data_IF_449624503634
#
_entry.id   IF_449624503634
#
_cell.length_a   1.000
_cell.length_b   1.000
_cell.length_c   1.000
_cell.angle_alpha   90.00
_cell.angle_beta   90.00
_cell.angle_gamma   90.00
#
_symmetry.space_group_name_H-M   'P 1'
#
loop_
_entity.id
_entity.type
_entity.pdbx_description
1 polymer ?
#
# COMPACT_ATOMS: atom_id res chain seq x y z
N UNK A 1 56.63 -48.29 77.05
CA UNK A 1 56.20 -46.93 77.71
C UNK A 1 57.30 -46.07 76.38
N UNK A 2 56.65 -45.53 75.29
CA UNK A 2 57.45 -44.28 74.96
C UNK A 2 56.74 -43.09 74.79
N UNK A 3 57.30 -41.96 75.26
CA UNK A 3 56.31 -40.80 75.99
C UNK A 3 56.34 -40.23 74.45
N UNK A 4 54.97 -39.91 73.92
CA UNK A 4 54.75 -39.14 72.40
C UNK A 4 55.09 -37.71 72.67
N UNK A 5 56.07 -36.96 72.38
CA UNK A 5 56.32 -35.52 72.80
C UNK A 5 55.33 -34.39 72.01
N UNK A 6 54.91 -33.48 72.46
CA UNK A 6 53.21 -33.15 71.95
C UNK A 6 54.18 -32.35 70.64
N UNK A 7 53.29 -32.00 69.54
CA UNK A 7 53.24 -30.95 68.15
C UNK A 7 53.33 -29.88 68.80
N UNK A 8 54.03 -28.87 68.50
CA UNK A 8 53.99 -27.52 68.67
C UNK A 8 52.93 -26.78 67.47
N UNK A 9 52.20 -26.21 67.79
CA UNK A 9 51.39 -25.47 66.84
C UNK A 9 52.35 -24.38 66.37
N UNK A 10 52.48 -24.43 65.18
CA UNK A 10 53.66 -23.15 64.47
C UNK A 10 51.91 -22.24 64.80
N UNK A 11 52.63 -20.59 65.21
CA UNK A 11 51.72 -19.54 65.05
C UNK A 11 51.07 -19.26 63.25
N UNK A 12 50.05 -18.87 63.26
CA UNK A 12 49.06 -18.38 61.97
C UNK A 12 49.88 -17.30 61.45
N UNK A 13 50.65 -17.60 60.15
CA UNK A 13 51.16 -15.79 60.22
C UNK A 13 50.02 -15.00 60.19
N UNK A 14 50.14 -13.80 60.28
CA UNK A 14 49.04 -12.48 60.57
C UNK A 14 48.57 -12.49 59.33
N UNK A 15 47.43 -12.10 59.05
CA UNK A 15 46.43 -12.09 57.92
C UNK A 15 46.55 -10.71 57.65
N UNK A 16 47.13 -10.89 56.56
CA UNK A 16 47.78 -9.10 55.54
C UNK A 16 46.06 -8.28 55.46
N UNK A 17 46.25 -7.55 56.08
CA UNK A 17 45.44 -6.87 56.38
C UNK A 17 45.01 -6.07 54.79
N UNK A 18 43.37 -6.44 54.34
CA UNK A 18 42.97 -6.47 53.36
C UNK A 18 42.31 -4.62 52.97
N UNK A 19 43.31 -4.13 52.57
CA UNK A 19 43.74 -2.87 52.13
C UNK A 19 42.66 -2.95 51.16
N UNK A 20 41.77 -1.94 51.11
CA UNK A 20 40.40 -1.89 50.49
C UNK A 20 41.64 -1.72 48.74
N UNK A 21 41.00 -1.93 47.55
CA UNK A 21 41.66 -1.72 46.21
C UNK A 21 41.14 -0.19 45.98
N UNK A 22 42.06 0.73 45.82
CA UNK A 22 41.59 2.04 45.39
C UNK A 22 40.55 2.27 44.51
N UNK A 23 39.76 3.29 44.41
CA UNK A 23 38.75 3.99 43.42
C UNK A 23 39.11 3.37 41.93
N UNK A 24 38.41 2.11 41.29
CA UNK A 24 39.10 2.50 39.80
C UNK A 24 38.49 3.17 39.24
N UNK A 25 37.32 3.81 39.32
CA UNK A 25 36.76 4.68 38.92
C UNK A 25 37.28 6.35 37.60
N UNK A 26 38.75 6.98 38.80
CA UNK A 26 39.10 7.96 37.87
C UNK A 26 40.02 7.11 37.37
N UNK A 27 40.36 5.71 36.23
CA UNK A 27 40.93 5.54 35.46
C UNK A 27 40.30 5.47 34.52
N UNK A 28 39.16 5.67 34.41
CA UNK A 28 37.52 5.34 33.50
C UNK A 28 37.35 6.70 32.29
N UNK A 29 37.53 7.57 33.34
CA UNK A 29 37.64 9.12 32.95
C UNK A 29 37.93 9.40 31.18
N UNK A 30 39.38 9.18 31.03
CA UNK A 30 40.12 9.71 30.21
C UNK A 30 39.52 8.61 28.83
N UNK A 31 39.23 7.06 28.74
CA UNK A 31 38.48 6.52 27.75
C UNK A 31 37.38 7.12 27.51
N UNK A 32 36.35 7.31 28.44
CA UNK A 32 35.18 7.32 28.65
C UNK A 32 34.84 8.87 27.66
N UNK A 33 36.19 10.24 28.25
CA UNK A 33 36.12 11.01 27.51
C UNK A 33 36.68 10.96 26.10
N UNK A 34 37.60 10.19 25.47
CA UNK A 34 37.83 9.75 24.01
C UNK A 34 36.69 9.28 23.50
N UNK A 35 36.03 8.56 24.40
CA UNK A 35 34.57 7.93 23.31
C UNK A 35 33.27 8.60 23.57
N UNK A 36 33.01 9.59 24.24
CA UNK A 36 32.71 10.52 24.20
C UNK A 36 33.56 11.75 22.83
N UNK A 37 33.99 11.95 22.31
CA UNK A 37 34.74 12.63 21.59
C UNK A 37 34.74 12.19 20.05
N UNK A 38 34.49 10.91 20.17
CA UNK A 38 34.21 9.67 18.84
C UNK A 38 32.73 9.70 18.29
N UNK A 39 32.06 9.90 19.64
CA UNK A 39 30.56 9.98 19.07
C UNK A 39 30.14 11.12 19.36
N UNK A 40 30.15 11.79 20.05
CA UNK A 40 29.65 13.43 20.26
C UNK A 40 29.61 14.29 18.47
N UNK A 41 30.49 14.34 17.84
CA UNK A 41 30.87 14.80 16.28
C UNK A 41 29.24 14.11 15.32
N UNK A 42 28.85 12.53 15.96
CA UNK A 42 27.59 12.21 15.15
C UNK A 42 26.73 13.04 15.45
N UNK A 43 26.32 13.26 16.99
CA UNK A 43 25.06 14.01 17.58
C UNK A 43 24.78 15.42 17.08
N UNK A 44 26.41 15.85 17.24
CA UNK A 44 26.55 17.63 16.82
C UNK A 44 26.13 18.28 15.58
N UNK A 45 26.53 17.55 14.39
CA UNK A 45 26.55 17.61 13.45
C UNK A 45 25.13 16.41 12.51
N UNK A 46 24.61 15.80 13.13
CA UNK A 46 23.15 15.05 12.45
C UNK A 46 22.48 16.68 12.28
N UNK A 47 22.68 16.65 10.35
CA UNK A 47 21.75 17.23 9.98
C UNK A 47 22.23 18.49 8.99
N UNK A 48 23.71 19.14 9.31
CA UNK A 48 24.42 19.91 8.66
C UNK A 48 24.97 19.55 7.39
N UNK A 49 23.87 18.84 6.83
CA UNK A 49 24.28 18.00 5.20
C UNK A 49 24.11 19.59 4.27
N UNK A 50 25.35 20.77 3.57
CA UNK A 50 24.17 21.50 2.45
C UNK A 50 24.96 20.50 1.08
N UNK A 51 23.46 19.94 0.63
CA UNK A 51 23.32 19.47 -0.83
C UNK A 51 23.25 20.32 -1.59
N UNK A 52 24.07 21.31 -2.64
CA UNK A 52 24.35 22.30 -3.24
C UNK A 52 23.53 21.31 -4.86
N UNK A 53 22.29 20.96 -5.25
CA UNK A 53 21.69 20.85 -6.15
C UNK A 53 21.65 21.83 -7.61
N UNK A 54 21.66 21.36 -8.97
CA UNK A 54 21.54 22.31 -9.87
C UNK A 54 20.86 21.57 -10.20
N UNK A 55 19.88 22.30 -10.98
CA UNK A 55 18.25 21.58 -12.31
C UNK A 55 18.58 20.10 -11.49
N UNK A 56 18.21 20.25 -10.20
CA UNK A 56 17.52 18.74 -9.59
C UNK A 56 18.79 17.59 -9.06
N UNK A 57 19.95 17.88 -9.98
CA UNK A 57 20.87 17.01 -9.81
C UNK A 57 21.70 17.57 -8.19
N UNK A 58 22.01 16.88 -7.47
CA UNK A 58 23.00 17.49 -6.74
C UNK A 58 24.62 17.16 -7.65
N UNK A 59 25.36 18.61 -7.70
CA UNK A 59 26.38 18.58 -8.18
C UNK A 59 27.87 18.63 -6.82
N UNK A 60 27.66 19.01 -5.95
CA UNK A 60 28.52 19.17 -4.68
C UNK A 60 27.70 18.92 -3.22
N UNK A 61 28.46 17.81 -2.77
CA UNK A 61 28.00 16.98 -1.53
C UNK A 61 29.29 17.51 -1.29
N UNK A 62 29.66 18.15 -0.11
CA UNK A 62 30.50 18.87 0.73
C UNK A 62 30.43 18.49 1.66
N UNK A 63 30.92 17.08 2.13
CA UNK A 63 30.31 15.88 3.14
C UNK A 63 31.47 16.31 4.38
N UNK A 64 32.72 17.02 4.12
CA UNK A 64 34.16 17.24 4.36
C UNK A 64 33.96 17.43 6.01
N UNK A 65 33.58 17.21 6.87
CA UNK A 65 33.27 17.30 8.92
C UNK A 65 34.65 17.45 9.27
N UNK A 66 35.44 19.17 9.01
CA UNK A 66 36.64 19.13 9.42
C UNK A 66 36.69 19.04 11.09
N UNK A 67 36.13 19.57 11.84
CA UNK A 67 35.73 19.72 13.21
C UNK A 67 35.92 17.97 13.69
N UNK A 68 34.76 17.13 13.10
CA UNK A 68 34.25 15.71 13.35
C UNK A 68 36.05 15.02 13.27
N UNK A 69 36.84 15.69 11.67
CA UNK A 69 38.05 14.88 11.55
C UNK A 69 39.41 15.30 12.92
N UNK A 70 39.10 16.70 13.32
CA UNK A 70 40.23 16.94 14.28
C UNK A 70 39.68 16.64 15.41
N UNK A 71 38.62 16.30 15.75
CA UNK A 71 38.23 15.72 17.45
C UNK A 71 38.55 14.23 17.33
N UNK A 72 38.23 13.53 16.15
CA UNK A 72 38.39 12.07 16.12
C UNK A 72 40.21 11.98 16.57
N UNK A 73 40.76 12.54 15.53
CA UNK A 73 42.19 12.61 15.33
C UNK A 73 42.88 13.01 17.30
N UNK A 74 42.12 13.81 17.72
CA UNK A 74 42.12 14.26 19.30
C UNK A 74 41.88 13.09 19.91
N UNK A 75 40.98 11.87 19.97
CA UNK A 75 40.41 10.72 20.41
C UNK A 75 41.62 9.74 20.14
N UNK A 76 41.59 9.84 18.88
CA UNK A 76 43.09 8.52 18.80
C UNK A 76 44.23 8.81 19.54
N UNK A 77 45.00 9.97 19.35
CA UNK A 77 45.60 10.71 19.88
C UNK A 77 46.04 10.13 21.58
N UNK A 78 44.61 10.32 22.44
CA UNK A 78 44.52 10.20 23.77
C UNK A 78 44.23 8.55 23.81
N UNK A 79 43.91 7.84 22.86
CA UNK A 79 43.69 6.20 23.44
C UNK A 79 45.26 5.22 22.92
N UNK A 80 46.12 6.10 21.31
CA UNK A 80 47.51 5.63 21.84
C UNK A 80 48.59 6.08 23.32
N UNK A 81 48.42 7.43 24.02
CA UNK A 81 48.86 7.53 24.57
C UNK A 81 48.11 6.96 25.96
N UNK A 82 47.30 6.28 26.17
CA UNK A 82 46.63 5.56 27.38
C UNK A 82 47.27 4.34 26.87
N UNK A 83 47.25 3.37 25.94
CA UNK A 83 47.56 1.96 25.55
C UNK A 83 49.17 1.75 25.69
N UNK A 84 49.95 2.87 25.60
CA UNK A 84 51.06 3.15 25.60
C UNK A 84 51.33 2.73 27.31
N UNK A 85 51.02 3.50 28.08
CA UNK A 85 50.84 3.64 29.62
C UNK A 85 50.51 2.80 30.08
N UNK A 86 49.21 2.01 29.39
CA UNK A 86 48.78 0.90 30.34
C UNK A 86 49.79 -0.43 30.11
N UNK A 87 50.34 -0.57 31.48
CA UNK A 87 51.51 -1.47 32.09
C UNK A 87 52.59 -1.13 31.47
N UNK A 88 53.23 -0.14 31.07
CA UNK A 88 54.18 0.45 31.29
C UNK A 88 54.88 -0.01 32.47
N UNK A 89 56.89 0.43 32.90
CA UNK A 89 56.77 0.57 33.77
C UNK A 89 56.94 2.18 34.06
N UNK A 90 56.74 2.42 35.31
CA UNK A 90 56.04 3.10 36.35
C UNK A 90 54.66 3.92 35.92
N UNK A 91 53.73 2.78 35.78
CA UNK A 91 52.68 3.46 35.48
C UNK A 91 51.84 2.44 36.20
N UNK A 92 50.25 2.39 36.05
CA UNK A 92 49.15 1.40 37.00
C UNK A 92 49.00 0.29 36.24
N UNK A 93 48.54 -0.68 36.79
CA UNK A 93 49.05 -2.39 36.21
C UNK A 93 47.75 -2.36 35.12
N UNK A 94 48.03 -2.84 33.90
CA UNK A 94 46.73 -3.37 33.09
C UNK A 94 45.62 -3.53 33.63
N UNK A 95 44.87 -2.94 33.36
CA UNK A 95 43.09 -2.70 33.69
C UNK A 95 42.19 -3.87 32.69
N UNK A 96 41.81 -4.32 32.65
CA UNK A 96 41.34 -5.08 31.56
C UNK A 96 39.82 -4.11 31.16
N UNK A 97 39.13 -3.86 31.68
CA UNK A 97 37.96 -3.21 31.57
C UNK A 97 38.50 -1.55 30.82
N UNK A 98 39.45 -0.94 31.08
CA UNK A 98 39.89 0.60 31.23
C UNK A 98 40.68 -0.13 28.99
N UNK A 99 41.34 -1.07 29.34
CA UNK A 99 42.37 -1.19 27.46
C UNK A 99 41.02 -1.52 26.75
N UNK A 100 39.99 -2.39 27.18
CA UNK A 100 38.85 -2.59 26.68
C UNK A 100 38.35 -1.67 26.27
N UNK A 101 37.86 -0.57 26.82
CA UNK A 101 36.91 0.67 26.81
C UNK A 101 37.96 1.75 25.80
N UNK A 102 39.58 1.75 25.90
CA UNK A 102 40.09 2.34 25.18
C UNK A 102 40.45 1.86 23.72
N UNK A 103 40.30 0.52 23.52
CA UNK A 103 40.23 -0.06 22.24
C UNK A 103 38.83 0.32 21.54
N UNK A 104 37.87 0.25 22.23
CA UNK A 104 36.40 0.89 21.33
C UNK A 104 36.11 2.17 20.94
N UNK A 105 36.77 2.88 21.99
CA UNK A 105 37.09 4.05 22.29
C UNK A 105 37.75 4.59 20.32
N UNK A 106 38.93 4.13 20.11
CA UNK A 106 39.38 4.06 19.42
C UNK A 106 39.21 3.44 17.95
N UNK A 107 38.02 2.59 18.24
CA UNK A 107 37.76 2.31 16.88
C UNK A 107 36.42 2.88 16.56
N UNK A 108 35.84 3.60 17.44
CA UNK A 108 34.64 4.65 17.03
C UNK A 108 35.43 6.03 16.85
N UNK A 109 36.26 6.37 17.25
CA UNK A 109 37.21 7.52 16.57
C UNK A 109 38.06 6.81 15.27
N UNK A 110 38.54 6.52 15.01
CA UNK A 110 38.87 5.50 13.20
C UNK A 110 37.19 5.42 12.06
N UNK A 111 36.72 5.09 12.95
CA UNK A 111 34.84 4.90 12.46
C UNK A 111 34.59 6.31 11.59
N UNK A 112 34.49 7.44 12.63
CA UNK A 112 34.36 8.28 12.43
C UNK A 112 35.69 9.88 11.72
N UNK A 113 36.51 9.25 11.50
CA UNK A 113 37.64 9.60 10.59
C UNK A 113 37.66 9.34 9.17
N UNK A 114 36.93 8.28 9.05
CA UNK A 114 36.68 7.54 7.77
C UNK A 114 35.52 8.03 7.42
N UNK A 115 34.47 8.37 8.21
CA UNK A 115 33.49 8.97 7.85
C UNK A 115 33.94 10.85 7.50
N UNK A 116 34.67 10.93 8.23
CA UNK A 116 34.74 13.18 8.12
C UNK A 116 35.48 13.21 7.03
N UNK A 117 36.22 11.85 6.30
CA UNK A 117 37.52 12.08 5.14
C UNK A 117 36.56 12.00 3.76
N UNK A 118 34.71 11.45 3.82
CA UNK A 118 34.32 10.60 3.37
C UNK A 118 34.51 9.37 2.20
N UNK A 119 35.47 8.43 2.99
CA UNK A 119 35.66 7.29 2.42
C UNK A 119 34.99 5.98 2.71
N UNK A 120 34.03 6.10 3.50
CA UNK A 120 32.29 5.73 3.26
C UNK A 120 31.52 6.86 3.98
N UNK A 121 30.09 6.54 3.82
CA UNK A 121 28.67 7.22 4.15
C UNK A 121 27.98 6.49 4.55
N UNK A 122 27.68 6.28 6.54
CA UNK A 122 26.62 5.59 7.08
C UNK A 122 26.00 6.23 7.80
N UNK A 123 24.74 6.75 7.40
CA UNK A 123 23.61 7.08 7.58
C UNK A 123 22.62 6.05 8.33
N UNK A 124 23.09 6.58 9.89
CA UNK A 124 22.64 6.01 11.08
C UNK A 124 20.62 5.61 10.93
N UNK A 125 20.20 6.87 10.06
CA UNK A 125 19.07 6.67 9.95
C UNK A 125 18.19 6.09 9.18
N UNK A 126 19.38 5.73 7.47
CA UNK A 126 18.97 4.76 6.64
C UNK A 126 19.23 3.33 7.26
N UNK A 127 20.31 2.76 8.22
CA UNK A 127 20.69 2.23 8.56
C UNK A 127 20.04 1.07 9.75
N UNK A 128 19.43 2.00 10.57
CA UNK A 128 18.00 1.59 11.39
C UNK A 128 16.84 1.51 10.67
N UNK A 129 16.31 2.21 9.80
CA UNK A 129 15.16 2.28 8.74
C UNK A 129 15.17 0.86 8.02
N UNK A 130 16.35 0.35 7.70
CA UNK A 130 16.79 -0.84 6.94
C UNK A 130 16.53 -2.05 7.91
N UNK A 131 17.05 -1.94 9.05
CA UNK A 131 17.02 -2.73 10.19
C UNK A 131 15.93 -3.18 10.81
N UNK A 132 14.93 -2.07 10.95
CA UNK A 132 13.89 -1.88 11.29
C UNK A 132 12.75 -3.13 9.83
N UNK A 133 13.14 -2.44 8.79
CA UNK A 133 11.98 -3.14 7.71
C UNK A 133 12.85 -4.24 7.56
N UNK A 134 13.82 -4.94 7.74
CA UNK A 134 14.40 -6.06 7.69
C UNK A 134 14.28 -7.05 9.21
N UNK A 135 14.01 -6.55 10.38
CA UNK A 135 12.92 -7.16 11.32
C UNK A 135 11.63 -7.17 11.64
N UNK A 136 11.20 -6.00 10.93
CA UNK A 136 9.85 -5.89 11.65
C UNK A 136 9.21 -5.78 10.28
N UNK A 137 9.29 -5.94 9.45
CA UNK A 137 8.91 -5.77 7.88
C UNK A 137 8.59 -3.89 7.47
N UNK A 138 8.14 -4.33 6.20
CA UNK A 138 7.64 -2.31 5.90
C UNK A 138 6.25 -2.06 6.89
N UNK A 139 6.97 -0.63 7.17
CA UNK A 139 5.66 -0.29 7.92
C UNK A 139 4.51 -0.19 7.15
N UNK A 140 3.45 -0.69 7.07
CA UNK A 140 1.93 0.03 6.45
C UNK A 140 1.67 1.35 6.37
N UNK A 141 1.36 1.79 5.20
CA UNK A 141 1.19 3.54 4.80
C UNK A 141 -0.35 3.61 6.02
N UNK A 142 -0.37 4.82 6.83
CA UNK A 142 -1.35 5.13 7.47
C UNK A 142 -2.59 5.87 6.16
N UNK A 143 -3.89 5.75 6.60
CA UNK A 143 -4.69 6.78 5.89
C UNK A 143 -4.60 8.21 6.31
N UNK A 144 -4.55 9.02 5.27
CA UNK A 144 -4.80 10.02 5.71
C UNK A 144 -5.49 11.17 5.32
N UNK A 145 -6.78 10.68 4.42
CA UNK A 145 -8.22 11.16 4.95
C UNK A 145 -9.21 10.30 5.47
N UNK A 146 -8.69 9.25 5.50
CA UNK A 146 -9.71 7.70 6.00
C UNK A 146 -10.41 7.78 6.65
N UNK A 147 -11.47 8.00 7.04
CA UNK A 147 -11.33 8.37 8.98
C UNK A 147 -11.97 6.40 9.33
N UNK A 148 -12.45 5.82 7.98
CA UNK A 148 -13.63 4.34 7.93
C UNK A 148 -14.54 5.17 6.83
N UNK A 149 -15.49 3.39 7.02
CA UNK A 149 -16.73 4.07 5.83
C UNK A 149 -17.52 5.07 7.04
N UNK A 150 -18.00 5.93 6.52
CA UNK A 150 -19.70 6.53 7.02
C UNK A 150 -20.78 5.65 7.51
N UNK A 151 -21.29 6.02 8.03
CA UNK A 151 -23.02 4.99 8.23
C UNK A 151 -23.83 4.40 7.58
N UNK A 152 -24.19 5.54 6.72
CA UNK A 152 -24.99 5.37 5.54
C UNK A 152 -24.41 4.39 4.37
N UNK A 153 -23.38 4.32 3.99
CA UNK A 153 -22.79 3.65 3.14
C UNK A 153 -21.83 2.27 4.05
N UNK A 154 -21.75 2.05 5.38
CA UNK A 154 -21.61 1.12 6.07
C UNK A 154 -23.39 0.27 6.42
N UNK A 155 -24.26 1.07 6.51
CA UNK A 155 -25.89 0.48 6.25
C UNK A 155 -26.48 -0.10 4.84
N UNK A 156 -25.68 0.40 3.95
CA UNK A 156 -25.98 0.19 2.30
C UNK A 156 -25.25 -0.88 2.41
N UNK A 157 -23.94 -1.11 2.37
CA UNK A 157 -23.28 -2.34 2.13
C UNK A 157 -23.69 -3.87 3.22
N UNK A 158 -24.28 -3.51 4.15
CA UNK A 158 -25.16 -4.44 5.04
C UNK A 158 -26.30 -5.07 4.42
N UNK A 159 -26.98 -4.05 3.77
CA UNK A 159 -28.55 -4.26 3.72
C UNK A 159 -28.26 -4.96 1.85
N UNK A 160 -27.32 -4.31 1.23
CA UNK A 160 -27.01 -5.14 0.39
C UNK A 160 -26.85 -6.69 0.16
N UNK A 161 -25.95 -6.89 0.99
CA UNK A 161 -25.31 -7.93 1.88
C UNK A 161 -26.36 -9.13 2.02
N UNK A 162 -27.81 -8.50 2.50
CA UNK A 162 -28.85 -9.50 2.72
C UNK A 162 -29.15 -9.18 1.80
N UNK A 163 -30.08 -8.50 0.90
CA UNK A 163 -30.70 -8.62 -0.35
C UNK A 163 -30.55 -9.10 -1.58
N UNK A 164 -28.80 -9.53 -1.99
CA UNK A 164 -28.70 -9.82 -3.00
C UNK A 164 -28.13 -11.30 -3.46
N UNK A 165 -28.53 -12.18 -4.49
CA UNK A 165 -28.01 -13.75 -4.51
C UNK A 165 -26.73 -13.72 -3.63
N UNK A 166 -26.25 -15.33 -3.54
CA UNK A 166 -24.91 -16.06 -3.58
C UNK A 166 -24.03 -15.45 -4.56
N UNK A 167 -24.49 -15.92 -5.59
CA UNK A 167 -23.82 -15.04 -6.82
C UNK A 167 -23.12 -14.01 -6.98
N UNK A 168 -24.09 -12.81 -7.07
CA UNK A 168 -23.66 -11.68 -7.26
C UNK A 168 -23.14 -10.75 -5.65
N UNK A 169 -23.56 -11.34 -4.83
CA UNK A 169 -22.65 -10.96 -3.29
C UNK A 169 -21.16 -11.50 -3.48
N UNK A 170 -21.08 -13.50 -4.33
CA UNK A 170 -19.61 -13.43 -4.41
C UNK A 170 -18.79 -12.46 -5.57
N UNK A 171 -19.69 -12.07 -6.82
CA UNK A 171 -19.03 -11.05 -7.42
C UNK A 171 -18.53 -9.83 -7.06
N UNK A 172 -19.48 -9.03 -6.12
CA UNK A 172 -19.27 -8.26 -4.90
C UNK A 172 -17.77 -8.35 -4.68
N UNK A 173 -17.52 -9.17 -3.88
CA UNK A 173 -16.29 -9.58 -3.09
C UNK A 173 -15.10 -9.41 -3.74
N UNK A 174 -15.33 -10.26 -4.88
CA UNK A 174 -14.21 -10.45 -6.34
C UNK A 174 -13.56 -9.63 -6.94
N UNK A 175 -15.10 -8.16 -6.91
CA UNK A 175 -14.49 -7.18 -7.79
C UNK A 175 -13.83 -6.34 -6.44
N UNK A 176 -14.60 -5.89 -5.41
CA UNK A 176 -13.40 -5.08 -4.43
C UNK A 176 -12.39 -5.49 -3.75
N UNK A 177 -11.92 -7.23 -3.69
CA UNK A 177 -10.52 -7.79 -3.95
C UNK A 177 -9.36 -7.59 -5.04
N UNK A 178 -10.26 -7.72 -6.42
CA UNK A 178 -9.37 -7.66 -7.45
C UNK A 178 -8.91 -5.77 -6.68
N UNK A 179 -9.65 -5.02 -6.69
CA UNK A 179 -9.34 -3.58 -6.59
C UNK A 179 -8.57 -3.36 -5.59
N UNK A 180 -8.65 -3.75 -4.89
CA UNK A 180 -8.29 -3.61 -3.05
C UNK A 180 -6.33 -4.33 -4.01
N UNK A 181 -6.21 -5.25 -4.51
CA UNK A 181 -5.13 -5.98 -4.76
C UNK A 181 -4.49 -5.78 -5.71
N UNK A 182 -4.81 -4.89 -6.87
CA UNK A 182 -4.57 -3.92 -7.89
C UNK A 182 -3.91 -2.96 -7.06
N UNK A 183 -4.90 -2.19 -5.99
CA UNK A 183 -4.46 -0.96 -5.99
C UNK A 183 -2.89 -0.68 -4.95
N UNK A 184 -3.06 -2.13 -4.23
CA UNK A 184 -1.63 -2.23 -3.60
C UNK A 184 -0.41 -2.41 -4.10
N UNK A 185 -0.62 -3.27 -5.03
CA UNK A 185 0.58 -3.54 -6.54
C UNK A 185 0.57 -2.08 -6.96
N UNK A 186 0.05 -1.61 -7.10
CA UNK A 186 -0.01 -0.24 -7.57
C UNK A 186 1.11 0.85 -6.72
N UNK A 187 0.25 0.65 -5.45
CA UNK A 187 1.19 1.34 -4.16
C UNK A 187 2.45 1.11 -4.13
N UNK A 188 2.81 0.01 -4.08
CA UNK A 188 3.88 -0.49 -3.92
C UNK A 188 4.89 -0.59 -4.92
N UNK A 189 4.63 -0.31 -6.01
CA UNK A 189 5.55 -0.20 -7.42
C UNK A 189 5.96 1.06 -7.24
N UNK A 190 4.82 1.80 -7.09
CA UNK A 190 5.09 3.46 -6.86
C UNK A 190 6.38 3.59 -5.84
N UNK A 191 5.75 2.59 -4.56
CA UNK A 191 6.68 3.41 -3.05
C UNK A 191 8.53 3.11 -3.23
N UNK A 192 8.47 1.72 -4.34
CA UNK A 192 10.17 0.96 -4.57
C UNK A 192 10.36 2.25 -5.88
N UNK A 193 9.74 2.98 -6.40
CA UNK A 193 9.98 3.57 -7.65
C UNK A 193 10.20 5.08 -7.44
N UNK A 194 9.18 5.67 -6.76
CA UNK A 194 9.11 7.38 -6.60
C UNK A 194 9.57 7.85 -5.22
N UNK A 195 9.29 6.64 -4.09
CA UNK A 195 9.26 7.43 -2.83
C UNK A 195 10.39 6.42 -2.28
N UNK A 196 10.81 6.39 -0.80
CA UNK A 196 11.68 5.95 -0.48
C UNK A 196 11.80 4.27 -0.20
N UNK A 197 10.47 3.95 -0.81
CA UNK A 197 10.57 2.41 -0.98
C UNK A 197 10.41 1.43 0.17
N UNK A 198 10.11 2.46 1.26
CA UNK A 198 10.14 1.35 2.96
C UNK A 198 8.34 1.25 3.31
N UNK A 199 7.77 2.23 3.02
CA UNK A 199 6.46 2.01 3.19
C UNK A 199 5.52 0.95 1.79
N UNK A 200 4.99 0.00 2.47
CA UNK A 200 4.35 -1.05 1.54
C UNK A 200 3.38 -1.52 2.08
N UNK A 201 2.16 -1.46 1.43
CA UNK A 201 1.31 -2.59 1.64
C UNK A 201 1.32 -3.72 2.03
N UNK A 202 1.43 -4.51 2.83
CA UNK A 202 1.14 -6.28 3.08
C UNK A 202 0.31 -6.92 2.18
N UNK A 203 0.35 -7.90 1.62
CA UNK A 203 -0.17 -8.76 1.01
C UNK A 203 -1.94 -9.41 1.35
N UNK A 204 -2.78 -8.97 1.11
CA UNK A 204 -4.08 -9.20 1.80
C UNK A 204 -4.58 -10.67 1.43
N UNK A 205 -5.06 -11.87 2.84
CA UNK A 205 -5.28 -12.80 2.59
C UNK A 205 -6.70 -12.63 1.55
N UNK A 206 -7.32 -13.55 0.72
CA UNK A 206 -8.14 -13.87 -0.20
C UNK A 206 -9.22 -14.77 0.75
N UNK A 207 -10.38 -14.23 0.76
CA UNK A 207 -11.45 -15.21 1.82
C UNK A 207 -11.25 -17.15 1.03
N UNK A 208 -11.32 -17.44 1.73
CA UNK A 208 -11.52 -18.82 1.82
C UNK A 208 -12.90 -19.56 -0.03
N UNK A 209 -13.66 -18.94 0.28
CA UNK A 209 -14.78 -19.19 -0.41
C UNK A 209 -14.57 -19.01 -1.75
N UNK A 210 -13.12 -18.00 -1.90
CA UNK A 210 -13.05 -18.08 -3.45
C UNK A 210 -12.55 -19.10 -4.66
N UNK A 211 -13.49 -19.59 -5.67
CA UNK A 211 -13.34 -20.36 -6.01
C UNK A 211 -11.71 -20.11 -7.01
N UNK A 212 -11.06 -21.18 -7.48
CA UNK A 212 -10.16 -20.71 -8.42
C UNK A 212 -10.08 -19.56 -9.73
N UNK A 213 -11.14 -19.71 -10.20
CA UNK A 213 -11.43 -18.92 -11.13
C UNK A 213 -11.76 -17.21 -10.70
N UNK A 214 -11.98 -17.11 -9.65
CA UNK A 214 -12.17 -16.02 -8.84
C UNK A 214 -10.77 -15.34 -8.32
N UNK A 215 -9.82 -16.45 -8.31
CA UNK A 215 -8.85 -16.13 -7.81
C UNK A 215 -7.25 -15.76 -9.02
N UNK A 216 -7.71 -16.43 -10.10
CA UNK A 216 -7.62 -16.07 -11.70
C UNK A 216 -8.28 -14.39 -11.95
N UNK A 217 -8.77 -14.12 -11.58
CA UNK A 217 -9.24 -12.75 -12.18
C UNK A 217 -9.02 -11.76 -11.17
N UNK A 218 -8.44 -11.97 -9.67
CA UNK A 218 -7.95 -11.39 -8.95
C UNK A 218 -6.25 -10.94 -9.22
N UNK A 219 -5.62 -11.84 -9.28
CA UNK A 219 -4.24 -11.98 -10.04
C UNK A 219 -4.01 -11.67 -11.38
N UNK A 220 -5.04 -11.52 -12.39
CA UNK A 220 -5.08 -10.81 -13.83
C UNK A 220 -5.34 -9.09 -13.75
N UNK A 221 -6.24 -8.88 -12.67
CA UNK A 221 -6.06 -7.14 -11.68
C UNK A 221 -4.37 -7.05 -11.28
N UNK A 222 -4.05 -7.77 -10.74
CA UNK A 222 -2.55 -7.13 -9.85
C UNK A 222 -1.52 -7.60 -11.04
N UNK A 223 -1.30 -8.68 -11.91
CA UNK A 223 -0.80 -8.60 -13.35
C UNK A 223 -0.60 -7.65 -14.10
N UNK A 224 -2.04 -7.21 -14.43
CA UNK A 224 -2.04 -6.06 -15.41
C UNK A 224 -1.77 -4.46 -14.67
N UNK A 225 -2.31 -4.63 -13.87
CA UNK A 225 -1.62 -3.26 -12.60
C UNK A 225 -0.22 -3.05 -12.69
N UNK A 226 0.46 -4.16 -12.70
CA UNK A 226 1.56 -4.18 -12.46
C UNK A 226 2.60 -3.67 -13.94
N UNK A 227 2.07 -4.65 -14.98
CA UNK A 227 2.15 -4.34 -16.21
C UNK A 227 2.03 -2.58 -16.87
N UNK A 228 1.45 -2.39 -16.38
CA UNK A 228 0.89 -0.63 -16.35
C UNK A 228 2.14 0.48 -15.80
N UNK A 229 2.07 -0.25 -14.45
CA UNK A 229 3.02 0.33 -13.67
C UNK A 229 4.95 0.37 -13.69
N UNK A 230 5.11 -0.92 -14.20
CA UNK A 230 6.29 -1.61 -14.38
C UNK A 230 7.46 -0.17 -15.09
N UNK A 231 6.74 0.86 -15.91
CA UNK A 231 7.62 1.76 -16.55
C UNK A 231 7.57 3.19 -16.11
N UNK A 232 6.68 3.59 -14.70
CA UNK A 232 5.40 4.69 -14.91
C UNK A 232 6.75 6.06 -14.66
N UNK A 233 6.77 6.72 -14.78
CA UNK A 233 7.32 8.19 -14.54
C UNK A 233 7.07 9.02 -13.45
N UNK A 234 8.14 9.25 -12.36
CA UNK A 234 7.77 9.97 -11.26
C UNK A 234 7.93 11.22 -11.21
N UNK A 235 6.91 11.54 -11.59
CA UNK A 235 6.19 12.87 -11.58
C UNK A 235 5.20 13.78 -10.65
N UNK A 236 5.18 15.07 -10.34
CA UNK A 236 4.57 15.42 -9.16
C UNK A 236 3.04 15.17 -9.12
N UNK A 237 2.76 14.74 -10.32
CA UNK A 237 1.13 14.41 -10.09
C UNK A 237 1.01 12.77 -9.70
N UNK A 238 1.88 12.03 -10.00
CA UNK A 238 1.85 11.00 -9.50
C UNK A 238 1.97 10.88 -7.92
N UNK A 239 3.05 11.73 -7.52
CA UNK A 239 3.29 11.57 -5.95
C UNK A 239 2.22 11.64 -4.94
N UNK A 240 1.74 12.93 -5.75
CA UNK A 240 0.08 13.99 -5.33
C UNK A 240 -0.95 12.79 -5.61
N UNK A 241 -0.96 11.88 -6.21
CA UNK A 241 -2.00 11.21 -6.21
C UNK A 241 -1.91 9.78 -5.46
N UNK A 242 -0.59 9.38 -5.33
CA UNK A 242 -0.59 8.14 -4.89
C UNK A 242 -0.42 8.22 -3.06
N UNK A 243 -0.01 9.44 -2.19
CA UNK A 243 0.77 9.75 -1.30
C UNK A 243 -0.66 10.02 -0.45
N UNK A 244 -2.00 10.00 -1.10
CA UNK A 244 -3.22 10.62 -0.61
C UNK A 244 -4.60 9.78 -0.97
N UNK A 245 -4.79 10.06 -2.01
CA UNK A 245 -6.07 9.21 -2.81
C UNK A 245 -6.18 7.55 -3.10
N UNK A 246 -4.45 7.28 -3.26
CA UNK A 246 -4.54 5.74 -3.21
C UNK A 246 -4.59 4.71 -2.17
N UNK A 247 -3.92 5.56 -0.86
CA UNK A 247 -3.78 4.92 0.30
C UNK A 247 -4.99 4.78 0.81
N UNK A 248 -5.76 5.80 0.73
CA UNK A 248 -7.06 5.98 1.34
C UNK A 248 -8.12 5.17 0.19
N UNK A 249 -7.89 4.90 -0.87
CA UNK A 249 -8.91 3.86 -1.44
C UNK A 249 -8.44 2.65 -1.16
N UNK A 250 -7.10 2.32 -0.62
CA UNK A 250 -6.91 1.14 -0.01
C UNK A 250 -7.47 0.44 1.18
N UNK A 251 -7.23 1.56 2.13
CA UNK A 251 -8.06 1.31 3.46
C UNK A 251 -9.19 1.21 3.41
N UNK A 252 -10.37 2.01 2.34
CA UNK A 252 -11.68 2.20 1.78
C UNK A 252 -11.71 0.30 1.94
N UNK A 253 -11.22 0.17 0.25
CA UNK A 253 -11.61 -1.28 0.19
C UNK A 253 -11.37 -2.66 0.87
N UNK A 254 -10.50 -2.01 1.62
CA UNK A 254 -10.18 -3.33 2.82
C UNK A 254 -11.68 -3.55 3.59
N UNK A 255 -11.86 -2.08 4.07
CA UNK A 255 -13.27 -1.55 4.81
C UNK A 255 -14.27 -3.05 4.18
N UNK A 256 -14.56 -2.45 3.10
CA UNK A 256 -15.34 -3.26 2.21
C UNK A 256 -15.23 -4.35 1.84
N UNK A 257 -14.39 -5.23 1.69
CA UNK A 257 -13.79 -6.11 1.71
C UNK A 257 -14.61 -6.96 2.81
N UNK A 258 -13.87 -6.64 3.95
CA UNK A 258 -14.18 -7.15 5.25
C UNK A 258 -15.94 -7.18 5.45
N UNK A 259 -16.41 -6.08 5.42
CA UNK A 259 -18.03 -6.35 5.20
C UNK A 259 -18.57 -6.98 4.27
N UNK A 260 -18.55 -7.25 3.14
CA UNK A 260 -18.88 -7.96 2.07
C UNK A 260 -18.85 -9.23 2.74
N UNK A 261 -17.26 -9.64 2.69
CA UNK A 261 -16.91 -11.33 2.81
C UNK A 261 -17.50 -11.44 4.25
N UNK A 262 -17.46 -10.64 4.87
CA UNK A 262 -18.24 -11.00 6.31
C UNK A 262 -20.28 -11.72 6.37
N UNK A 263 -20.79 -10.94 5.13
CA UNK A 263 -22.31 -10.74 4.71
C UNK A 263 -21.64 -12.38 4.29
N UNK A 264 -21.14 -12.60 2.98
CA UNK A 264 -21.00 -13.96 2.41
C UNK A 264 -21.36 -15.03 3.19
N UNK A 265 -20.09 -15.16 4.15
CA UNK A 265 -19.71 -15.87 5.24
C UNK A 265 -20.94 -16.41 6.38
N UNK A 266 -21.57 -14.93 6.60
CA UNK A 266 -22.72 -15.14 8.03
C UNK A 266 -24.46 -15.90 6.55
N UNK A 267 -23.94 -15.53 5.45
CA UNK A 267 -25.64 -16.44 4.43
C UNK A 267 -24.82 -17.30 4.46
N UNK A 268 -23.80 -17.70 3.34
CA UNK A 268 -23.69 -19.04 2.76
C UNK A 268 -22.59 -19.75 3.31
N UNK A 269 -21.41 -19.45 4.27
CA UNK A 269 -20.77 -20.37 5.19
C UNK A 269 -19.34 -19.59 4.10
N UNK A 270 -18.53 -20.68 4.40
CA UNK A 270 -17.26 -20.83 4.15
C UNK A 270 -16.43 -21.44 3.48
N UNK A 271 -17.66 -22.13 2.68
CA UNK A 271 -17.39 -23.07 1.59
C UNK A 271 -17.61 -22.78 0.34
N UNK A 272 -16.43 -22.89 -0.87
CA UNK A 272 -16.66 -22.38 -2.09
C UNK A 272 -18.01 -23.31 -2.72
N UNK A 273 -18.48 -21.90 -3.04
CA UNK A 273 -19.99 -22.31 -3.61
C UNK A 273 -19.72 -23.48 -4.71
N UNK A 274 -20.89 -23.97 -5.72
CA UNK A 274 -21.11 -24.57 -7.07
C UNK A 274 -20.17 -23.82 -7.79
N UNK A 275 -19.59 -23.68 -9.02
CA UNK A 275 -19.11 -23.03 -10.31
C UNK A 275 -20.44 -22.45 -11.29
N UNK A 276 -21.25 -21.52 -10.96
CA UNK A 276 -22.16 -21.03 -11.83
C UNK A 276 -21.26 -21.53 -13.09
N UNK A 277 -23.21 -21.83 -13.88
CA UNK A 277 -22.70 -22.36 -15.11
C UNK A 277 -21.94 -20.82 -16.03
N UNK A 278 -21.21 -20.94 -16.93
CA UNK A 278 -20.96 -19.57 -17.83
C UNK A 278 -22.17 -19.80 -18.58
N UNK A 279 -23.00 -18.26 -18.80
CA UNK A 279 -23.83 -18.09 -19.59
C UNK A 279 -23.38 -17.26 -20.15
N UNK A 280 -22.88 -17.64 -22.00
CA UNK A 280 -22.85 -16.54 -23.00
C UNK A 280 -24.55 -16.46 -23.49
N UNK A 281 -24.54 -15.14 -23.09
CA UNK A 281 -25.98 -14.35 -24.03
C UNK A 281 -25.31 -14.64 -25.49
N UNK A 282 -26.11 -15.22 -26.40
CA UNK A 282 -25.72 -15.15 -27.69
C UNK A 282 -26.92 -14.06 -28.25
N UNK A 283 -27.96 -13.64 -27.77
CA UNK A 283 -28.26 -12.25 -27.77
C UNK A 283 -29.13 -12.04 -27.26
N UNK A 284 -29.45 -10.66 -26.89
CA UNK A 284 -29.65 -8.75 -26.13
C UNK A 284 -31.05 -9.45 -25.77
N UNK A 285 -30.91 -10.09 -24.31
CA UNK A 285 -32.23 -10.32 -23.61
C UNK A 285 -32.47 -8.72 -22.50
N UNK A 286 -34.01 -8.18 -22.75
CA UNK A 286 -33.93 -7.38 -21.77
C UNK A 286 -35.38 -7.88 -20.76
N UNK A 287 -34.93 -7.35 -19.80
CA UNK A 287 -36.86 -7.38 -18.72
C UNK A 287 -36.47 -6.02 -18.05
N UNK A 288 -37.65 -6.01 -18.44
CA UNK A 288 -38.38 -4.29 -17.46
C UNK A 288 -37.69 -3.25 -18.43
N UNK A 289 -37.65 -3.42 -20.40
CA UNK A 289 -37.30 -2.45 -20.90
C UNK A 289 -38.66 -2.75 -21.84
N UNK A 290 -39.34 -1.71 -22.20
CA UNK A 290 -40.41 -1.41 -23.05
C UNK A 290 -40.20 -1.40 -24.11
N UNK A 291 -39.15 -0.74 -24.62
CA UNK A 291 -38.62 -0.21 -26.16
C UNK A 291 -37.72 -1.10 -26.38
N UNK A 292 -37.56 -0.87 -27.76
CA UNK A 292 -36.73 -2.09 -28.45
C UNK A 292 -35.87 -0.63 -29.02
N UNK A 293 -34.76 -1.25 -29.99
CA UNK A 293 -33.63 -0.80 -30.89
C UNK A 293 -34.49 -0.69 -32.23
N UNK A 294 -34.93 0.05 -33.17
CA UNK A 294 -35.34 0.18 -34.38
C UNK A 294 -37.25 0.98 -34.52
N UNK A 295 -37.83 0.85 -33.02
CA UNK A 295 -38.92 1.54 -33.13
C UNK A 295 -39.06 2.31 -33.72
N UNK A 296 -39.87 3.01 -33.93
CA UNK A 296 -40.57 4.50 -34.49
C UNK A 296 -40.79 5.51 -33.18
N UNK A 297 -40.01 7.05 -33.35
CA UNK A 297 -40.91 7.62 -32.30
C UNK A 297 -42.45 7.36 -31.46
N UNK A 298 -43.50 7.17 -32.29
CA UNK A 298 -44.64 6.76 -31.99
C UNK A 298 -44.86 5.80 -31.46
N UNK A 299 -44.09 4.64 -31.93
CA UNK A 299 -44.06 3.50 -30.61
C UNK A 299 -43.60 3.11 -29.42
N UNK A 300 -41.85 3.86 -29.59
CA UNK A 300 -41.23 4.55 -28.66
C UNK A 300 -42.39 5.11 -27.47
N UNK A 301 -43.04 6.33 -27.50
CA UNK A 301 -44.25 6.86 -26.82
C UNK A 301 -44.95 6.34 -26.17
N UNK A 302 -45.61 5.14 -26.99
CA UNK A 302 -46.32 4.40 -26.57
C UNK A 302 -46.65 3.34 -25.80
N UNK A 303 -45.02 3.18 -25.66
CA UNK A 303 -44.55 1.95 -25.07
C UNK A 303 -43.83 2.68 -23.67
N UNK A 304 -44.05 3.76 -23.61
CA UNK A 304 -43.16 4.53 -22.78
C UNK A 304 -44.49 5.48 -21.78
N UNK A 305 -45.42 5.34 -22.82
CA UNK A 305 -46.71 6.57 -22.01
C UNK A 305 -46.48 7.71 -22.04
N UNK A 306 -45.58 8.00 -23.29
CA UNK A 306 -44.84 9.80 -23.04
C UNK A 306 -46.23 10.49 -24.36
N UNK A 307 -46.09 11.48 -23.93
CA UNK A 307 -46.78 12.34 -25.31
C UNK A 307 -46.02 13.48 -26.10
N UNK A 308 -44.87 13.67 -25.38
CA UNK A 308 -44.31 14.94 -25.22
C UNK A 308 -43.54 14.55 -26.64
N UNK A 309 -43.11 15.62 -27.63
CA UNK A 309 -41.96 15.54 -28.96
C UNK A 309 -40.75 14.89 -28.07
N UNK A 310 -39.70 14.10 -29.00
CA UNK A 310 -38.16 14.03 -28.45
C UNK A 310 -37.81 15.50 -28.11
N UNK A 311 -36.77 15.75 -27.46
CA UNK A 311 -35.71 16.50 -26.72
C UNK A 311 -34.66 16.60 -27.25
N UNK A 312 -33.76 17.49 -28.17
CA UNK A 312 -32.63 17.40 -28.41
C UNK A 312 -31.31 17.17 -26.89
N UNK A 313 -30.88 16.24 -26.11
CA UNK A 313 -30.20 15.50 -25.47
C UNK A 313 -29.69 16.36 -24.79
N UNK A 314 -28.73 17.03 -23.96
CA UNK A 314 -27.95 17.88 -23.67
C UNK A 314 -26.21 17.55 -23.80
N UNK A 315 -26.63 16.12 -23.53
CA UNK A 315 -25.03 15.54 -23.05
C UNK A 315 -24.72 14.53 -24.83
N UNK A 316 -25.86 14.21 -25.32
CA UNK A 316 -25.06 13.88 -26.61
C UNK A 316 -25.90 14.22 -27.75
N UNK A 317 -26.58 15.37 -27.83
CA UNK A 317 -26.62 16.59 -28.91
C UNK A 317 -27.67 15.78 -29.57
N UNK A 318 -28.39 14.67 -29.49
CA UNK A 318 -29.29 13.83 -30.71
C UNK A 318 -30.85 14.11 -29.60
N UNK A 319 -32.29 13.97 -30.80
CA UNK A 319 -33.33 13.95 -30.18
C UNK A 319 -33.59 12.70 -29.34
N UNK A 320 -34.14 12.69 -27.98
CA UNK A 320 -34.47 11.80 -27.32
C UNK A 320 -35.55 12.07 -26.80
N UNK A 321 -36.44 10.98 -25.85
CA UNK A 321 -37.17 10.55 -25.34
C UNK A 321 -37.11 10.08 -24.03
N UNK A 322 -36.62 11.06 -22.54
CA UNK A 322 -36.73 10.65 -21.34
C UNK A 322 -37.98 10.42 -20.53
N UNK A 323 -38.14 8.83 -20.17
CA UNK A 323 -38.75 8.51 -19.19
C UNK A 323 -37.63 8.66 -17.58
N UNK A 324 -37.04 9.61 -17.38
CA UNK A 324 -36.61 10.22 -15.99
C UNK A 324 -37.46 9.45 -14.89
N UNK A 325 -38.65 8.99 -14.74
CA UNK A 325 -39.28 8.30 -13.53
C UNK A 325 -39.11 6.88 -13.08
N UNK A 326 -38.40 6.66 -14.72
CA UNK A 326 -38.04 4.54 -14.91
C UNK A 326 -36.41 4.67 -15.17
N UNK A 327 -35.91 6.00 -15.11
CA UNK A 327 -34.48 5.86 -15.44
C UNK A 327 -34.30 5.42 -16.95
N UNK A 328 -34.94 5.73 -17.93
CA UNK A 328 -34.94 5.27 -19.45
C UNK A 328 -34.90 6.24 -20.41
N UNK A 329 -33.75 6.62 -21.30
CA UNK A 329 -33.46 7.71 -22.24
C UNK A 329 -33.82 7.19 -23.36
N UNK A 330 -34.63 7.44 -24.37
CA UNK A 330 -34.59 6.71 -25.67
C UNK A 330 -33.99 8.11 -26.96
N UNK A 331 -33.10 7.69 -27.58
CA UNK A 331 -32.30 8.50 -28.76
C UNK A 331 -32.73 8.14 -30.20
N UNK A 332 -33.31 8.86 -30.77
CA UNK A 332 -33.68 8.31 -32.32
C UNK A 332 -32.47 9.14 -33.43
N UNK A 333 -32.46 8.36 -34.41
CA UNK A 333 -31.54 8.97 -35.52
C UNK A 333 -32.53 9.53 -36.89
N UNK A 334 -31.93 10.04 -37.58
CA UNK A 334 -32.35 11.14 -38.38
C UNK A 334 -33.77 10.06 -39.13
N UNK A 335 -33.60 8.80 -39.59
CA UNK A 335 -34.56 8.05 -39.72
C UNK A 335 -36.23 8.14 -38.99
N UNK A 336 -35.95 8.55 -37.54
CA UNK A 336 -37.24 8.86 -36.52
C UNK A 336 -37.13 7.64 -35.99
N UNK A 337 -36.15 6.36 -35.85
CA UNK A 337 -35.95 4.94 -35.36
C UNK A 337 -35.18 5.14 -34.15
N UNK A 338 -35.66 4.36 -33.08
CA UNK A 338 -34.64 4.43 -31.42
C UNK A 338 -33.29 3.40 -32.33
N UNK A 339 -32.00 4.76 -32.31
CA UNK A 339 -30.93 4.14 -32.17
C UNK A 339 -30.48 3.97 -30.96
N UNK A 340 -30.60 3.97 -29.94
CA UNK A 340 -29.82 3.80 -28.31
C UNK A 340 -30.57 4.05 -27.78
N UNK A 341 -30.00 3.29 -26.70
CA UNK A 341 -30.92 3.24 -25.53
C UNK A 341 -30.05 3.72 -24.00
N UNK A 342 -30.63 4.94 -23.38
CA UNK A 342 -29.56 4.57 -22.06
C UNK A 342 -30.41 4.30 -21.22
N UNK A 343 -30.18 3.67 -19.84
CA UNK A 343 -30.41 3.44 -18.86
C UNK A 343 -30.18 3.52 -17.39
N UNK A 344 -30.27 4.40 -17.00
CA UNK A 344 -29.49 5.32 -15.51
C UNK A 344 -30.61 4.77 -14.50
N UNK A 345 -29.75 5.07 -13.16
CA UNK A 345 -31.06 5.05 -11.97
C UNK A 345 -32.16 5.94 -12.17
N UNK A 346 -33.37 5.35 -11.95
CA UNK A 346 -33.57 4.56 -10.99
C UNK A 346 -34.19 3.23 -11.66
N UNK A 347 -33.55 3.00 -13.09
CA UNK A 347 -34.18 1.45 -13.70
C UNK A 347 -33.81 0.41 -13.11
N UNK A 348 -34.87 -0.65 -12.66
CA UNK A 348 -34.87 -1.55 -11.97
C UNK A 348 -34.51 -2.76 -12.70
N UNK A 349 -35.05 -3.06 -13.83
CA UNK A 349 -35.09 -3.99 -15.30
C UNK A 349 -33.45 -4.78 -15.28
N UNK A 350 -33.12 -5.67 -16.10
CA UNK A 350 -31.92 -6.08 -16.69
C UNK A 350 -31.70 -6.25 -18.04
N UNK A 351 -30.41 -6.12 -18.45
CA UNK A 351 -29.84 -6.22 -20.08
C UNK A 351 -28.87 -7.42 -19.84
N UNK A 352 -29.11 -8.41 -20.23
CA UNK A 352 -28.27 -9.59 -20.70
C UNK A 352 -28.38 -10.40 -19.09
N UNK A 353 -29.59 -10.11 -18.30
CA UNK A 353 -29.82 -10.46 -17.33
C UNK A 353 -28.57 -9.90 -16.02
N UNK A 354 -28.02 -8.87 -16.55
CA UNK A 354 -27.36 -7.82 -15.58
C UNK A 354 -28.42 -6.98 -15.35
N UNK A 355 -28.07 -6.03 -14.23
CA UNK A 355 -28.94 -4.94 -13.81
C UNK A 355 -27.88 -3.59 -13.46
N UNK A 356 -28.40 -2.50 -13.39
CA UNK A 356 -27.54 -1.52 -12.34
C UNK A 356 -27.51 -2.65 -11.06
N UNK A 357 -26.35 -1.76 -10.92
CA UNK A 357 -25.83 -1.70 -9.36
C UNK A 357 -24.52 -3.17 -9.49
N UNK A 358 -25.08 -4.24 -10.55
CA UNK A 358 -24.36 -5.24 -10.43
C UNK A 358 -22.74 -5.13 -10.95
N UNK A 359 -21.81 -5.60 -10.29
CA UNK A 359 -19.95 -5.62 -10.06
C UNK A 359 -20.27 -5.73 -12.02
N UNK A 360 -18.80 -5.41 -12.24
CA UNK A 360 -18.16 -5.55 -13.15
C UNK A 360 -17.59 -7.60 -13.32
N UNK A 361 -17.34 -8.18 -12.06
CA UNK A 361 -17.36 -9.16 -12.47
C UNK A 361 -18.84 -10.14 -12.82
N UNK A 362 -19.60 -9.28 -12.86
CA UNK A 362 -21.21 -10.08 -12.84
C UNK A 362 -21.02 -10.02 -14.46
N UNK A 363 -20.73 -9.25 -15.02
CA UNK A 363 -20.75 -8.90 -16.61
C UNK A 363 -20.01 -10.20 -17.28
N UNK A 364 -18.81 -10.24 -16.87
CA UNK A 364 -17.73 -11.60 -17.47
C UNK A 364 -18.13 -12.81 -17.02
N UNK A 365 -19.14 -12.55 -16.18
CA UNK A 365 -19.54 -14.27 -15.61
C UNK A 365 -20.73 -14.55 -16.44
N UNK A 366 -21.81 -13.27 -16.91
CA UNK A 366 -23.23 -13.76 -17.65
C UNK A 366 -23.05 -13.18 -19.12
N UNK A 367 -22.18 -12.47 -19.49
CA UNK A 367 -21.88 -12.03 -21.09
C UNK A 367 -20.63 -12.46 -21.31
N UNK A 368 -19.41 -12.69 -20.64
CA UNK A 368 -18.19 -13.37 -21.50
C UNK A 368 -17.89 -12.61 -22.82
N UNK A 369 -16.21 -12.81 -22.44
CA UNK A 369 -15.57 -11.77 -23.54
C UNK A 369 -15.60 -10.32 -23.11
N UNK A 370 -15.65 -9.65 -22.51
CA UNK A 370 -15.91 -8.14 -22.19
C UNK A 370 -14.92 -7.42 -22.28
N UNK A 371 -14.81 -6.58 -23.63
CA UNK A 371 -13.31 -6.40 -23.71
C UNK A 371 -13.43 -4.98 -22.84
N UNK A 372 -12.63 -4.39 -21.57
CA UNK A 372 -12.51 -3.25 -20.58
C UNK A 372 -11.57 -2.30 -21.83
N UNK A 373 -12.64 -1.26 -21.69
CA UNK A 373 -11.74 -0.02 -22.09
C UNK A 373 -11.76 0.88 -21.03
N UNK A 374 -10.85 2.09 -21.04
CA UNK A 374 -10.33 2.84 -20.09
C UNK A 374 -11.05 4.19 -21.22
N UNK A 375 -12.33 4.88 -20.34
CA UNK A 375 -12.42 6.52 -20.69
C UNK A 375 -12.15 7.37 -19.60
N UNK A 376 -11.03 8.64 -19.36
CA UNK A 376 -10.76 8.85 -18.21
C UNK A 376 -10.51 7.93 -17.27
N UNK A 377 -10.16 9.14 -16.08
CA UNK A 377 -9.56 7.83 -14.64
C UNK A 377 -10.71 8.00 -13.83
N UNK A 378 -11.58 7.58 -14.11
CA UNK A 378 -13.09 7.84 -13.39
C UNK A 378 -13.89 6.44 -13.53
N UNK A 379 -14.03 6.00 -15.00
CA UNK A 379 -14.86 5.26 -15.37
C UNK A 379 -14.57 4.21 -16.44
N UNK A 380 -15.02 2.60 -16.28
CA UNK A 380 -14.69 1.59 -16.63
C UNK A 380 -15.75 1.62 -18.19
N UNK A 381 -15.36 1.41 -19.09
CA UNK A 381 -16.60 0.91 -19.84
C UNK A 381 -16.28 -0.68 -20.43
N UNK A 382 -17.10 -1.43 -20.65
CA UNK A 382 -17.02 -2.48 -21.00
C UNK A 382 -18.34 -2.93 -22.02
N UNK A 383 -17.12 -3.42 -23.20
CA UNK A 383 -17.80 -3.29 -24.52
C UNK A 383 -18.29 -4.96 -24.94
N UNK A 384 -19.25 -5.00 -25.69
CA UNK A 384 -19.58 -6.22 -26.30
C UNK A 384 -20.09 -6.14 -27.10
N UNK A 385 -20.24 -6.35 -28.20
CA UNK A 385 -20.50 -6.58 -29.58
C UNK A 385 -21.49 -7.97 -30.17
N UNK A 386 -22.24 -7.95 -30.06
CA UNK A 386 -23.85 -9.05 -30.67
C UNK A 386 -23.75 -8.51 -31.86
N UNK A 387 -24.25 -9.77 -32.70
CA UNK A 387 -24.52 -9.65 -34.06
C UNK A 387 -25.82 -8.72 -34.59
N UNK A 388 -26.06 -8.15 -33.23
CA UNK A 388 -27.36 -7.19 -33.57
C UNK A 388 -27.67 -6.09 -33.11
N UNK A 389 -25.58 -5.43 -32.29
CA UNK A 389 -25.93 -4.61 -30.98
C UNK A 389 -25.26 -4.44 -30.59
N UNK A 390 -24.62 -3.15 -29.88
CA UNK A 390 -23.10 -3.07 -29.08
C UNK A 390 -24.39 -3.10 -27.49
N UNK A 391 -23.68 -3.35 -26.74
CA UNK A 391 -23.42 -3.21 -25.30
C UNK A 391 -22.77 -2.38 -24.60
N UNK A 392 -22.94 -1.46 -23.87
CA UNK A 392 -22.05 -0.59 -23.36
C UNK A 392 -22.33 -0.48 -21.79
N UNK A 393 -21.72 -1.18 -20.81
CA UNK A 393 -21.60 -1.25 -19.21
C UNK A 393 -20.76 0.18 -18.63
N UNK A 394 -20.86 1.51 -17.95
CA UNK A 394 -20.39 1.99 -17.39
C UNK A 394 -20.51 1.55 -15.99
N UNK A 395 -19.30 1.32 -15.35
CA UNK A 395 -19.29 1.42 -14.00
C UNK A 395 -18.77 2.27 -13.06
N UNK A 396 -19.13 2.73 -11.82
CA UNK A 396 -18.11 3.96 -10.81
C UNK A 396 -17.12 3.14 -10.56
N UNK A 397 -15.95 4.12 -10.75
CA UNK A 397 -14.46 3.38 -10.00
C UNK A 397 -14.47 3.46 -8.85
N UNK A 398 -15.33 4.12 -7.92
CA UNK A 398 -15.28 4.70 -6.37
C UNK A 398 -16.38 2.90 -5.87
N UNK A 399 -17.32 2.35 -6.38
CA UNK A 399 -18.12 1.00 -6.15
C UNK A 399 -17.69 0.02 -6.71
N UNK A 400 -17.25 -0.01 -8.19
CA UNK A 400 -17.12 -1.39 -8.83
C UNK A 400 -18.19 -1.79 -9.39
N UNK A 401 -19.47 -1.01 -9.52
CA UNK A 401 -20.78 -1.13 -9.64
C UNK A 401 -21.13 -0.73 -10.94
N UNK A 402 -21.98 -0.93 -11.83
CA UNK A 402 -22.49 -0.53 -13.03
C UNK A 402 -23.69 0.43 -12.80
N UNK A 403 -23.65 1.63 -13.06
CA UNK A 403 -24.27 2.94 -13.00
C UNK A 403 -24.93 3.53 -14.32
N UNK A 404 -24.53 2.95 -15.11
CA UNK A 404 -25.38 3.18 -16.55
C UNK A 404 -25.39 2.18 -17.29
N UNK A 405 -26.17 1.79 -18.64
CA UNK A 405 -26.06 0.99 -19.48
C UNK A 405 -26.41 1.54 -20.66
N UNK A 406 -25.89 1.37 -21.81
CA UNK A 406 -26.26 1.81 -23.21
C UNK A 406 -26.46 0.76 -24.24
N UNK A 407 -27.65 0.31 -24.61
CA UNK A 407 -27.26 -0.29 -26.10
C UNK A 407 -27.41 0.38 -26.99
N UNK A 408 -27.21 0.07 -28.11
CA UNK A 408 -26.72 0.46 -29.40
C UNK A 408 -27.32 -0.47 -30.05
#
# INVERSE_FOLDING_TARGET
MSAELPRQTEPSPPRASLTAPPPRWPGLRAPAIALLLGILPFWLFFGFHQKATVNGRVVQDSGLNILGLALAIAGIIMVFKMLRDDGSYGHPPRWLPRTVLAVLAGLVCLFQAGQSLGLYRFDPSERVRDLRVRFFGNPEPGAVTYAGLDAARRDGLVKRGREIDEGRLRDDVVTVAARLRAGIVQYNLFSTTCADGYRRFPTVELPSFLIEDDRRYIAQAEESTALRWRNMRCDARIREAMSGPVIDSIHRDRAVLDLAAGAYRERFGARPPATPPTVRAETITTQGLPVQIGQTVAEAQAALGLSNAPQVDPEWREPALAAADRGITVFFGPDGKVMRIVLDPPFSGTVVDVALGDSLRSINRKVGGATSGERGINETFVLNSYGNGRLVFRSSFETGTINRIVLR
#
